data_IF_660223334024
#
_entry.id   IF_660223334024
#
_cell.length_a   1.000
_cell.length_b   1.000
_cell.length_c   1.000
_cell.angle_alpha   90.00
_cell.angle_beta   90.00
_cell.angle_gamma   90.00
#
_symmetry.space_group_name_H-M   'P 1'
#
loop_
_entity.id
_entity.type
_entity.pdbx_description
1 polymer ?
#
# COMPACT_ATOMS: atom_id res chain seq x y z
N UNK A 1 -9.22 74.13 -49.45
CA UNK A 1 -10.26 73.38 -48.41
C UNK A 1 -10.43 72.12 -49.71
N UNK A 2 -10.03 70.66 -48.86
CA UNK A 2 -10.21 69.69 -49.59
C UNK A 2 -9.42 68.67 -48.89
N UNK A 3 -10.07 67.89 -47.74
CA UNK A 3 -10.04 67.16 -46.83
C UNK A 3 -10.40 66.04 -47.32
N UNK A 4 -9.05 64.77 -47.39
CA UNK A 4 -8.78 63.60 -47.76
C UNK A 4 -8.32 62.81 -47.18
N UNK A 5 -9.12 61.89 -46.02
CA UNK A 5 -8.83 60.83 -44.98
C UNK A 5 -8.19 59.96 -45.52
N UNK A 6 -7.20 59.57 -44.15
CA UNK A 6 -6.24 58.45 -43.66
C UNK A 6 -6.82 57.50 -43.78
N UNK A 7 -6.66 56.21 -44.30
CA UNK A 7 -7.07 54.49 -44.06
C UNK A 7 -6.14 54.33 -43.14
N UNK A 8 -6.01 53.45 -42.00
CA UNK A 8 -5.10 53.10 -41.55
C UNK A 8 -5.45 51.62 -41.70
N UNK A 9 -4.39 50.65 -42.67
CA UNK A 9 -4.97 49.18 -42.36
C UNK A 9 -4.27 48.66 -40.76
N UNK A 10 -5.50 48.44 -40.66
CA UNK A 10 -5.24 47.76 -38.91
C UNK A 10 -4.94 46.54 -39.73
N UNK A 11 -3.98 45.43 -39.67
CA UNK A 11 -3.51 44.19 -40.04
C UNK A 11 -4.25 43.92 -38.58
N UNK A 12 -5.25 43.24 -37.99
CA UNK A 12 -5.24 42.40 -36.85
C UNK A 12 -4.95 40.47 -37.61
N UNK A 13 -3.97 40.44 -37.15
CA UNK A 13 -2.77 39.05 -36.79
C UNK A 13 -3.42 38.20 -35.65
N UNK A 14 -4.82 37.83 -35.69
CA UNK A 14 -5.70 37.12 -34.73
C UNK A 14 -4.40 35.88 -34.85
N UNK A 15 -3.45 35.75 -34.21
CA UNK A 15 -2.72 34.51 -32.90
C UNK A 15 -3.91 34.04 -32.79
N UNK A 16 -4.65 32.88 -33.36
CA UNK A 16 -5.87 31.77 -32.55
C UNK A 16 -4.49 30.91 -32.25
N UNK A 17 -4.17 31.45 -30.15
CA UNK A 17 -3.75 30.49 -29.71
C UNK A 17 -4.78 29.21 -29.74
N UNK A 18 -3.92 28.51 -30.45
CA UNK A 18 -5.17 26.67 -30.62
C UNK A 18 -4.79 25.93 -29.30
N UNK A 19 -5.45 26.42 -28.03
CA UNK A 19 -5.07 26.06 -26.94
C UNK A 19 -5.32 24.21 -26.90
N UNK A 20 -4.23 23.29 -27.29
CA UNK A 20 -4.51 21.95 -27.22
C UNK A 20 -5.24 21.87 -26.49
N UNK A 21 -6.61 21.04 -27.14
CA UNK A 21 -7.36 20.83 -26.26
C UNK A 21 -7.18 19.31 -25.20
N UNK A 22 -7.10 19.68 -23.83
CA UNK A 22 -6.71 18.36 -23.25
C UNK A 22 -7.73 17.47 -23.52
N UNK A 23 -7.02 16.44 -23.32
CA UNK A 23 -7.48 15.09 -23.67
C UNK A 23 -8.07 14.10 -22.85
N UNK A 24 -7.58 14.85 -21.80
CA UNK A 24 -8.32 14.11 -20.30
C UNK A 24 -8.71 15.43 -19.27
N UNK A 25 -9.96 15.36 -18.78
CA UNK A 25 -10.59 15.96 -18.13
C UNK A 25 -9.89 16.07 -16.39
N UNK A 26 -10.09 17.66 -16.28
CA UNK A 26 -9.89 16.97 -14.63
C UNK A 26 -10.70 15.84 -13.63
N UNK A 27 -11.76 15.90 -14.11
CA UNK A 27 -12.78 14.73 -13.57
C UNK A 27 -12.11 13.75 -13.87
N UNK A 28 -11.88 13.35 -14.91
CA UNK A 28 -11.38 12.09 -15.26
C UNK A 28 -10.00 11.71 -14.65
N UNK A 29 -9.01 12.71 -14.53
CA UNK A 29 -7.91 12.52 -13.75
C UNK A 29 -8.58 11.81 -12.22
N UNK A 30 -8.92 12.67 -11.93
CA UNK A 30 -9.44 12.21 -10.07
C UNK A 30 -9.80 10.91 -10.26
N UNK A 31 -10.34 10.95 -11.16
CA UNK A 31 -11.38 9.03 -10.93
C UNK A 31 -10.51 8.38 -11.31
N UNK A 32 -9.15 8.49 -12.08
CA UNK A 32 -7.97 7.68 -12.95
C UNK A 32 -7.29 7.81 -11.10
N UNK A 33 -6.82 8.74 -10.80
CA UNK A 33 -6.11 8.53 -9.07
C UNK A 33 -7.00 7.68 -8.40
N UNK A 34 -8.08 7.97 -8.46
CA UNK A 34 -9.36 6.88 -7.04
C UNK A 34 -8.71 5.62 -7.90
N UNK A 35 -9.23 5.13 -8.88
CA UNK A 35 -8.81 4.22 -9.62
C UNK A 35 -7.63 3.26 -9.40
N UNK A 36 -6.61 4.21 -9.66
CA UNK A 36 -5.27 3.37 -9.21
C UNK A 36 -4.86 3.04 -7.52
N UNK A 37 -5.39 4.15 -6.83
CA UNK A 37 -5.26 3.99 -5.51
C UNK A 37 -6.08 2.77 -4.68
N UNK A 38 -7.40 2.36 -5.29
CA UNK A 38 -8.24 1.41 -5.04
C UNK A 38 -7.78 -0.16 -5.89
N UNK A 39 -7.05 -0.11 -6.57
CA UNK A 39 -6.15 -1.40 -7.28
C UNK A 39 -5.10 -1.39 -6.40
N UNK A 40 -4.19 -0.23 -6.06
CA UNK A 40 -3.31 -0.52 -5.25
C UNK A 40 -3.34 -1.31 -3.55
N UNK A 41 -4.54 -0.60 -2.76
CA UNK A 41 -5.20 -0.89 -1.79
C UNK A 41 -5.37 -2.58 -2.14
N UNK A 42 -5.80 -2.55 -2.78
CA UNK A 42 -6.51 -4.13 -3.20
C UNK A 42 -5.35 -5.21 -3.62
N UNK A 43 -3.98 -4.77 -3.50
CA UNK A 43 -2.96 -5.98 -4.09
C UNK A 43 -1.66 -5.98 -3.02
N UNK A 44 -1.64 -4.50 -2.53
CA UNK A 44 -0.50 -4.51 -2.00
C UNK A 44 -0.66 -4.68 -0.13
N UNK A 45 0.53 -5.18 0.70
CA UNK A 45 0.03 -5.49 1.57
C UNK A 45 -0.10 -4.97 2.57
N UNK A 46 -0.77 -4.80 3.78
CA UNK A 46 -1.57 -4.30 4.82
C UNK A 46 -0.74 -2.45 5.76
N UNK A 47 0.71 -2.65 5.63
CA UNK A 47 1.04 -1.05 5.53
C UNK A 47 1.15 -0.31 4.55
N UNK A 48 0.58 -0.40 3.59
CA UNK A 48 0.54 0.68 2.53
C UNK A 48 -1.07 0.88 2.97
N UNK A 49 -2.10 0.23 3.02
CA UNK A 49 -3.34 0.93 3.06
C UNK A 49 -3.22 1.75 4.97
N UNK A 50 -2.37 0.99 5.76
CA UNK A 50 -2.54 1.86 6.58
C UNK A 50 -1.37 3.19 6.74
N UNK A 51 -0.48 3.06 5.92
CA UNK A 51 0.54 4.51 5.29
C UNK A 51 -0.62 5.78 4.35
N UNK A 52 -1.22 4.93 3.18
CA UNK A 52 -2.33 5.72 2.44
C UNK A 52 -3.67 5.96 3.91
N UNK A 53 -3.81 5.55 4.82
CA UNK A 53 -5.16 6.07 5.77
C UNK A 53 -4.57 7.01 6.71
N UNK A 54 -3.10 6.83 6.91
CA UNK A 54 -2.00 7.85 7.51
C UNK A 54 -1.76 9.13 6.83
N UNK A 55 -2.43 9.40 5.39
CA UNK A 55 -2.13 10.22 5.20
C UNK A 55 -0.62 10.74 4.41
N UNK A 56 0.19 9.58 4.66
CA UNK A 56 1.63 9.28 4.69
C UNK A 56 2.29 9.28 3.33
N UNK A 57 1.11 8.56 2.29
CA UNK A 57 0.95 8.21 0.73
C UNK A 57 0.29 8.58 0.05
N UNK A 58 0.44 9.70 -0.89
CA UNK A 58 -0.07 10.80 -1.64
C UNK A 58 -0.22 10.57 -3.52
N UNK A 59 -1.38 10.51 -3.98
CA UNK A 59 -1.39 10.24 -5.45
C UNK A 59 -1.86 11.61 -6.09
N UNK A 60 -1.23 11.22 -7.31
CA UNK A 60 -1.58 12.52 -7.98
C UNK A 60 -1.34 12.07 -9.42
N UNK A 61 -2.96 12.23 -10.21
CA UNK A 61 -2.57 12.04 -11.94
C UNK A 61 -2.94 13.55 -12.87
N UNK A 62 -1.81 13.72 -13.01
CA UNK A 62 -1.94 14.69 -14.27
C UNK A 62 -1.86 14.40 -15.71
N UNK A 63 -2.56 14.87 -16.73
CA UNK A 63 -1.78 15.15 -17.96
C UNK A 63 -0.82 15.34 -17.96
N UNK A 64 -0.13 14.28 -18.97
CA UNK A 64 1.32 14.45 -19.50
C UNK A 64 1.09 15.28 -21.10
N UNK A 65 0.32 14.34 -21.91
CA UNK A 65 0.30 14.99 -23.33
C UNK A 65 -1.18 14.90 -23.78
N UNK A 66 -1.36 15.69 -24.30
CA UNK A 66 -2.84 15.90 -24.70
C UNK A 66 -3.41 14.74 -26.11
N UNK A 67 -1.88 15.31 -26.93
CA UNK A 67 -2.08 14.57 -28.41
C UNK A 67 -1.86 13.05 -28.30
N UNK A 68 -1.80 12.25 -26.83
CA UNK A 68 -2.14 10.74 -26.62
C UNK A 68 -2.58 10.23 -26.10
N UNK A 69 -3.13 11.20 -25.47
CA UNK A 69 -3.92 11.21 -24.38
C UNK A 69 -3.06 10.21 -22.99
N UNK A 70 -1.80 10.63 -22.58
CA UNK A 70 -1.04 10.11 -21.34
C UNK A 70 -1.33 11.06 -20.27
N UNK A 71 -1.43 10.06 -19.35
CA UNK A 71 -1.29 10.56 -17.91
C UNK A 71 -0.03 10.45 -17.42
N UNK A 72 0.66 11.20 -15.87
CA UNK A 72 1.52 10.59 -15.25
C UNK A 72 0.68 10.42 -13.79
N UNK A 73 1.72 9.36 -13.11
CA UNK A 73 0.48 8.93 -12.05
C UNK A 73 1.96 9.02 -11.28
N UNK A 74 2.06 10.34 -9.84
CA UNK A 74 3.01 10.59 -9.11
C UNK A 74 2.03 10.28 -7.59
N UNK A 75 3.20 9.18 -7.20
CA UNK A 75 3.11 8.69 -5.76
C UNK A 75 4.21 9.27 -4.88
N UNK A 76 3.63 10.20 -3.85
CA UNK A 76 4.54 10.28 -3.05
C UNK A 76 4.62 9.42 -1.67
N UNK A 77 5.75 8.97 -1.33
CA UNK A 77 6.15 8.12 0.12
C UNK A 77 7.33 9.01 0.70
N UNK A 78 7.24 8.38 2.01
CA UNK A 78 7.71 9.03 3.59
C UNK A 78 9.30 8.36 2.88
N UNK A 79 10.61 9.54 3.38
CA UNK A 79 11.78 8.61 3.18
C UNK A 79 11.70 7.53 4.18
N UNK A 80 11.60 7.34 5.34
CA UNK A 80 11.12 6.35 6.39
C UNK A 80 10.99 5.36 6.39
N UNK A 81 10.17 5.21 5.14
CA UNK A 81 9.61 4.06 4.99
C UNK A 81 10.16 3.23 3.27
N UNK A 82 11.16 3.90 2.45
CA UNK A 82 12.38 3.63 1.91
C UNK A 82 13.56 3.19 2.79
N UNK A 83 13.96 3.56 4.03
CA UNK A 83 14.83 3.51 4.69
C UNK A 83 14.46 2.28 5.47
N UNK A 84 13.24 2.13 6.21
CA UNK A 84 12.86 0.80 6.50
C UNK A 84 13.06 -0.11 5.86
N UNK A 85 12.62 -0.29 4.54
CA UNK A 85 12.51 -1.67 3.85
C UNK A 85 14.17 -1.88 3.15
N UNK A 86 14.61 -0.83 2.90
CA UNK A 86 16.12 -1.03 2.90
C UNK A 86 17.00 -1.52 3.70
N UNK A 87 16.74 -1.41 5.36
CA UNK A 87 17.04 -2.05 6.24
C UNK A 87 16.81 -3.56 6.24
N UNK A 88 15.78 -3.56 5.73
CA UNK A 88 14.87 -5.39 5.64
C UNK A 88 15.84 -5.75 4.38
N UNK A 89 16.18 -5.45 3.42
CA UNK A 89 16.97 -5.82 2.37
C UNK A 89 18.62 -5.66 2.60
N UNK A 90 19.19 -5.36 3.53
CA UNK A 90 20.49 -4.90 3.73
C UNK A 90 20.60 -6.38 4.96
N UNK A 91 19.67 -6.79 5.84
CA UNK A 91 19.92 -7.51 6.74
C UNK A 91 19.73 -9.08 6.05
N UNK A 92 19.41 -9.05 4.58
CA UNK A 92 19.13 -10.19 3.95
C UNK A 92 19.56 -10.00 2.74
N UNK A 93 21.09 -10.15 2.35
CA UNK A 93 21.87 -9.73 1.01
C UNK A 93 21.41 -10.90 0.06
N UNK A 94 20.79 -12.08 0.53
CA UNK A 94 20.84 -12.81 -0.58
C UNK A 94 19.28 -12.79 -0.76
N UNK A 95 18.28 -12.24 0.07
CA UNK A 95 16.86 -11.88 -0.65
C UNK A 95 17.14 -10.72 -1.52
N UNK A 96 17.57 -9.44 -1.40
CA UNK A 96 18.21 -8.32 -1.88
C UNK A 96 18.83 -8.73 -3.69
N UNK A 97 19.67 -9.72 -3.66
CA UNK A 97 20.13 -10.43 -5.08
C UNK A 97 19.00 -11.12 -5.75
N UNK A 98 18.34 -11.88 -5.47
CA UNK A 98 16.92 -12.81 -5.60
C UNK A 98 16.52 -11.85 -5.79
N UNK A 99 15.37 -10.74 -5.63
CA UNK A 99 14.84 -9.64 -6.08
C UNK A 99 15.09 -8.72 -7.10
N UNK A 100 16.40 -8.71 -7.07
CA UNK A 100 17.06 -7.53 -8.05
C UNK A 100 17.01 -8.62 -9.40
N UNK A 101 17.72 -9.19 -8.91
CA UNK A 101 17.14 -10.39 -10.29
C UNK A 101 16.13 -10.41 -11.34
N UNK A 102 15.08 -10.73 -10.21
CA UNK A 102 13.67 -10.63 -11.15
C UNK A 102 13.28 -9.04 -11.28
N UNK A 103 14.28 -8.51 -11.43
CA UNK A 103 13.73 -6.84 -11.55
C UNK A 103 12.87 -5.63 -11.13
N UNK A 104 12.59 -6.79 -9.67
CA UNK A 104 12.16 -5.85 -8.50
C UNK A 104 13.28 -4.52 -7.83
N UNK A 105 12.81 -3.72 -7.32
CA UNK A 105 13.89 -2.67 -6.70
C UNK A 105 13.12 -1.45 -6.19
N UNK A 106 13.55 -1.43 -4.91
CA UNK A 106 12.61 -0.79 -3.74
C UNK A 106 13.21 0.84 -4.39
N UNK A 107 12.23 1.83 -5.09
CA UNK A 107 12.04 2.61 -5.25
C UNK A 107 13.11 3.71 -4.69
N UNK A 108 13.84 4.41 -5.54
CA UNK A 108 15.52 5.41 -5.00
C UNK A 108 14.47 6.87 -4.48
N UNK A 109 13.31 7.39 -4.75
CA UNK A 109 12.95 8.55 -4.72
C UNK A 109 11.75 8.78 -3.43
N UNK A 110 11.60 10.02 -2.95
CA UNK A 110 10.18 10.01 -2.27
C UNK A 110 9.13 10.22 -3.15
N UNK A 111 9.62 10.64 -4.53
CA UNK A 111 7.94 11.32 -5.56
C UNK A 111 8.73 9.86 -6.66
N UNK A 112 7.67 9.11 -7.03
CA UNK A 112 7.55 7.90 -7.54
C UNK A 112 6.63 7.92 -8.73
N UNK A 113 7.00 8.22 -10.24
CA UNK A 113 6.46 8.65 -11.14
C UNK A 113 6.20 7.67 -12.40
N UNK A 114 5.07 7.56 -12.58
CA UNK A 114 4.80 6.56 -14.06
C UNK A 114 3.96 7.29 -14.91
N UNK A 115 4.62 7.36 -16.38
CA UNK A 115 3.74 7.80 -17.51
C UNK A 115 3.42 6.67 -18.22
N UNK A 116 1.76 7.21 -18.78
CA UNK A 116 1.08 5.60 -19.41
C UNK A 116 -0.25 6.20 -20.04
N UNK A 117 -0.37 5.50 -20.98
CA UNK A 117 -1.61 5.81 -21.97
C UNK A 117 -2.65 5.34 -21.52
N UNK A 118 -3.94 6.29 -21.60
CA UNK A 118 -4.94 6.02 -21.20
C UNK A 118 -6.36 5.95 -22.66
N UNK A 119 -7.27 5.21 -22.65
CA UNK A 119 -8.79 5.90 -23.37
C UNK A 119 -9.13 6.65 -22.52
N UNK A 120 -9.44 7.87 -23.06
CA UNK A 120 -10.53 8.55 -22.72
C UNK A 120 -11.19 8.63 -22.55
N UNK A 121 -12.42 7.51 -23.49
CA UNK A 121 -13.47 7.33 -23.65
C UNK A 121 -14.42 6.95 -22.12
N UNK A 122 -13.34 5.29 -21.80
CA UNK A 122 -13.49 4.34 -21.12
C UNK A 122 -12.64 4.49 -19.83
N UNK A 123 -11.80 5.78 -19.91
CA UNK A 123 -10.71 5.37 -18.68
C UNK A 123 -9.89 3.91 -18.43
N UNK A 124 -10.02 3.63 -19.50
CA UNK A 124 -8.86 1.70 -19.58
C UNK A 124 -7.34 2.34 -19.75
N UNK A 125 -7.07 1.38 -19.16
CA UNK A 125 -5.20 1.40 -19.08
C UNK A 125 -5.11 0.25 -20.07
N UNK A 126 -4.53 0.38 -21.49
CA UNK A 126 -4.00 -0.74 -22.27
C UNK A 126 -3.38 -1.57 -21.42
N UNK A 127 -3.49 -3.13 -21.89
CA UNK A 127 -2.46 -3.85 -20.64
C UNK A 127 -1.31 -3.93 -21.05
N UNK A 128 -0.95 -3.38 -22.36
CA UNK A 128 0.41 -2.99 -22.52
C UNK A 128 1.48 -2.28 -20.82
N UNK A 129 0.64 -1.01 -20.91
CA UNK A 129 1.25 -0.37 -20.01
C UNK A 129 0.82 -0.35 -18.70
N UNK A 130 0.41 -2.10 -18.46
CA UNK A 130 0.60 -2.55 -17.06
C UNK A 130 1.31 -3.32 -16.92
N UNK A 131 2.42 -3.68 -17.59
CA UNK A 131 3.41 -4.89 -18.04
C UNK A 131 4.32 -4.58 -16.75
N UNK A 132 4.91 -5.48 -15.81
CA UNK A 132 6.29 -4.85 -15.24
C UNK A 132 7.41 -4.34 -15.97
N UNK A 133 7.31 -4.55 -17.41
CA UNK A 133 8.64 -3.40 -18.46
C UNK A 133 8.14 -2.76 -18.83
N UNK A 134 6.70 -2.10 -18.12
CA UNK A 134 6.63 -0.52 -18.58
C UNK A 134 6.45 0.47 -17.56
N UNK A 135 6.38 1.61 -17.47
CA UNK A 135 6.69 2.56 -16.70
C UNK A 135 5.63 2.21 -15.46
N UNK A 136 4.04 2.53 -15.54
CA UNK A 136 3.30 2.05 -14.50
C UNK A 136 3.22 0.60 -14.05
N UNK A 137 3.46 -0.70 -14.89
CA UNK A 137 3.43 -1.66 -14.14
C UNK A 137 5.06 -1.74 -13.19
N UNK A 138 5.91 -1.60 -13.42
CA UNK A 138 7.11 -0.88 -12.50
C UNK A 138 6.81 0.06 -11.63
N UNK A 139 6.29 0.68 -11.30
CA UNK A 139 5.90 1.90 -10.45
C UNK A 139 4.61 0.90 -9.19
N UNK A 140 3.50 0.16 -10.04
CA UNK A 140 3.35 -0.99 -9.03
C UNK A 140 3.82 -2.07 -8.15
N UNK A 141 4.84 -2.16 -9.18
CA UNK A 141 5.87 -3.78 -8.45
C UNK A 141 6.62 -3.00 -7.59
N UNK A 142 7.21 -2.12 -7.86
CA UNK A 142 8.27 -1.22 -7.05
C UNK A 142 7.76 -0.55 -5.83
N UNK A 143 6.60 -0.20 -5.95
CA UNK A 143 5.23 0.07 -4.45
C UNK A 143 5.42 -1.35 -3.47
N UNK A 144 4.41 -2.25 -4.34
CA UNK A 144 4.13 -3.36 -4.25
C UNK A 144 5.06 -4.28 -3.08
N UNK A 145 6.58 -4.23 -3.62
CA UNK A 145 7.72 -4.49 -2.99
C UNK A 145 8.20 -3.46 -1.49
N UNK A 146 8.10 -2.55 -1.94
CA UNK A 146 8.61 -1.14 -0.42
C UNK A 146 7.51 -2.13 0.40
N UNK A 147 6.08 -1.92 0.65
CA UNK A 147 5.16 -2.00 1.27
C UNK A 147 5.34 -3.57 1.70
N UNK A 148 5.78 -4.68 1.11
CA UNK A 148 5.58 -6.00 1.25
C UNK A 148 7.17 -6.51 1.77
N UNK A 149 8.12 -5.54 2.15
CA UNK A 149 9.40 -5.52 3.25
C UNK A 149 9.03 -4.62 4.62
N UNK A 150 8.29 -3.58 4.61
CA UNK A 150 7.72 -2.93 5.66
C UNK A 150 6.73 -3.59 6.57
N UNK A 151 5.74 -4.49 5.60
CA UNK A 151 4.99 -5.49 6.30
C UNK A 151 5.82 -6.56 7.04
N UNK A 152 6.59 -7.31 6.12
CA UNK A 152 7.45 -8.11 7.10
C UNK A 152 8.20 -7.44 8.23
N UNK A 153 8.97 -6.12 8.59
CA UNK A 153 9.54 -5.47 8.90
C UNK A 153 8.69 -5.51 10.48
N UNK A 154 7.53 -4.88 9.88
CA UNK A 154 6.54 -4.26 11.07
C UNK A 154 5.91 -5.71 11.78
N UNK A 155 5.95 -7.02 11.22
CA UNK A 155 5.19 -7.88 11.91
C UNK A 155 6.07 -8.42 12.67
N UNK A 156 7.40 -8.02 12.84
CA UNK A 156 8.43 -8.40 13.71
C UNK A 156 7.85 -7.86 14.95
N UNK A 157 7.72 -8.50 16.38
CA UNK A 157 7.36 -8.17 17.22
C UNK A 157 8.60 -8.45 18.52
N UNK A 158 9.55 -7.92 19.20
CA UNK A 158 10.13 -7.60 20.10
C UNK A 158 9.39 -8.01 21.50
N UNK A 159 10.43 -9.13 22.19
CA UNK A 159 10.14 -9.16 23.51
C UNK A 159 9.21 -8.13 24.81
N UNK A 160 10.13 -6.93 24.14
CA UNK A 160 9.65 -5.76 25.01
C UNK A 160 9.00 -4.31 24.49
N UNK A 161 8.26 -5.20 23.74
CA UNK A 161 7.13 -4.23 23.11
C UNK A 161 5.63 -4.00 24.09
N UNK A 162 5.48 -3.36 24.35
CA UNK A 162 4.13 -2.81 25.31
C UNK A 162 3.25 -2.59 24.20
N UNK A 163 1.66 -2.51 23.46
CA UNK A 163 0.68 -1.94 23.28
C UNK A 163 0.30 -0.93 24.05
N UNK A 164 0.06 0.09 23.26
CA UNK A 164 -0.17 1.29 24.57
C UNK A 164 -1.96 1.48 24.08
N UNK A 165 -2.29 1.05 23.24
CA UNK A 165 -3.37 1.15 22.62
C UNK A 165 -4.48 0.43 22.61
N UNK A 166 -5.32 -0.13 23.22
CA UNK A 166 -6.12 -1.42 23.45
C UNK A 166 -6.62 -1.31 22.23
N UNK A 167 -7.00 -3.09 21.68
CA UNK A 167 -7.93 -3.47 20.40
C UNK A 167 -9.34 -2.32 20.69
N UNK A 168 -10.07 -2.51 19.58
CA UNK A 168 -11.07 -1.84 19.55
C UNK A 168 -11.98 -3.15 19.81
N UNK A 169 -13.24 -3.20 20.58
CA UNK A 169 -14.33 -3.75 20.68
C UNK A 169 -14.45 -4.95 19.69
N UNK A 170 -14.87 -4.16 18.47
CA UNK A 170 -15.35 -4.78 16.79
C UNK A 170 -13.99 -6.15 16.55
N UNK A 171 -12.73 -5.76 17.17
CA UNK A 171 -12.08 -6.66 16.50
C UNK A 171 -11.30 -7.58 17.62
N UNK A 172 -11.55 -7.35 19.13
CA UNK A 172 -11.55 -8.56 20.39
C UNK A 172 -12.10 -8.81 19.82
N UNK A 173 -14.03 -8.90 19.93
CA UNK A 173 -15.16 -9.97 19.38
C UNK A 173 -14.66 -10.86 18.54
N UNK A 174 -14.33 -10.40 17.32
CA UNK A 174 -14.44 -11.39 16.32
C UNK A 174 -12.77 -12.10 16.61
N UNK A 175 -12.01 -11.48 17.48
CA UNK A 175 -10.61 -12.60 17.79
C UNK A 175 -10.90 -13.29 18.75
N UNK A 176 -11.98 -13.08 19.48
CA UNK A 176 -12.51 -14.15 20.30
C UNK A 176 -13.31 -15.20 19.52
N UNK A 177 -13.92 -15.33 19.00
CA UNK A 177 -15.17 -15.66 17.77
C UNK A 177 -13.74 -16.61 16.95
N UNK A 178 -12.93 -16.18 16.29
CA UNK A 178 -12.09 -17.11 15.40
C UNK A 178 -11.43 -17.82 16.60
N UNK A 179 -10.95 -17.68 17.97
CA UNK A 179 -10.49 -18.44 18.79
C UNK A 179 -11.63 -19.78 19.34
N UNK A 180 -12.78 -19.31 19.54
CA UNK A 180 -13.96 -20.33 19.32
C UNK A 180 -13.45 -21.75 18.68
N UNK A 181 -13.87 -20.60 17.64
CA UNK A 181 -13.93 -21.83 15.90
C UNK A 181 -12.85 -22.75 15.97
N UNK A 182 -10.94 -22.24 16.50
CA UNK A 182 -10.15 -23.26 16.47
C UNK A 182 -9.46 -23.65 17.61
N UNK A 183 -9.98 -23.20 18.69
CA UNK A 183 -9.41 -23.78 19.94
C UNK A 183 -9.79 -24.45 20.55
N UNK A 184 -10.03 -25.15 21.58
CA UNK A 184 -11.12 -26.08 22.58
C UNK A 184 -10.50 -25.49 23.83
N UNK A 185 -11.11 -25.19 25.29
CA UNK A 185 -10.51 -25.33 26.48
C UNK A 185 -9.59 -26.41 26.98
N UNK A 186 -8.95 -26.47 28.21
CA UNK A 186 -9.06 -27.65 28.86
C UNK A 186 -9.96 -28.23 29.83
N UNK A 187 -9.83 -29.31 30.21
CA UNK A 187 -11.07 -29.81 31.05
C UNK A 187 -11.62 -28.85 32.21
N UNK A 188 -12.85 -28.63 32.52
CA UNK A 188 -13.75 -27.68 33.08
C UNK A 188 -13.48 -26.04 33.28
N UNK A 189 -13.07 -25.72 31.74
CA UNK A 189 -12.97 -24.17 31.64
C UNK A 189 -13.62 -24.19 30.62
N UNK A 190 -14.30 -22.89 30.50
CA UNK A 190 -15.59 -22.13 29.69
C UNK A 190 -14.70 -21.43 28.26
N UNK A 191 -14.38 -22.52 27.51
CA UNK A 191 -13.91 -21.46 26.05
C UNK A 191 -14.40 -20.26 25.57
N UNK A 192 -15.67 -19.50 25.49
CA UNK A 192 -15.49 -18.35 25.65
C UNK A 192 -14.19 -17.20 26.91
N UNK A 193 -14.26 -17.47 28.18
CA UNK A 193 -13.53 -16.95 29.01
C UNK A 193 -11.98 -17.62 28.53
N UNK A 194 -11.70 -18.74 28.13
CA UNK A 194 -10.40 -18.75 27.62
C UNK A 194 -10.09 -17.95 26.42
N UNK A 195 -11.12 -17.93 25.40
CA UNK A 195 -10.82 -17.05 24.44
C UNK A 195 -10.71 -15.47 24.84
N UNK A 196 -11.29 -14.99 25.80
CA UNK A 196 -11.34 -13.34 26.44
C UNK A 196 -10.01 -13.25 26.57
N UNK A 197 -9.48 -14.27 27.86
CA UNK A 197 -7.97 -14.02 28.54
C UNK A 197 -7.01 -14.06 27.06
N UNK A 198 -6.89 -15.05 26.28
CA UNK A 198 -6.30 -15.01 24.85
C UNK A 198 -6.05 -13.72 24.16
N UNK A 199 -6.93 -13.23 24.10
CA UNK A 199 -7.25 -11.77 23.63
C UNK A 199 -6.85 -10.59 24.34
N UNK A 200 -7.20 -10.70 25.70
CA UNK A 200 -6.39 -9.78 26.75
C UNK A 200 -4.93 -9.78 26.88
N UNK A 201 -4.21 -11.28 26.68
CA UNK A 201 -3.01 -11.47 26.72
C UNK A 201 -2.05 -10.46 25.46
N UNK A 202 -2.72 -11.07 23.86
CA UNK A 202 -2.19 -10.74 23.20
C UNK A 202 -2.27 -9.43 22.92
N UNK A 203 -3.17 -8.88 23.21
CA UNK A 203 -3.77 -7.64 22.88
C UNK A 203 -3.08 -6.44 24.01
N UNK A 204 -2.44 -7.00 25.14
CA UNK A 204 -1.34 -5.73 25.24
C UNK A 204 -0.12 -5.58 25.14
N UNK A 205 0.22 -6.79 24.28
CA UNK A 205 1.53 -6.31 23.42
C UNK A 205 1.47 -6.42 22.15
N UNK A 206 0.28 -6.64 20.88
CA UNK A 206 0.25 -6.24 20.17
C UNK A 206 -0.79 -5.53 19.58
N UNK A 207 -0.41 -4.71 18.43
CA UNK A 207 -1.70 -3.52 18.22
C UNK A 207 -2.60 -4.39 17.11
N UNK A 208 -3.37 -3.32 16.84
CA UNK A 208 -4.59 -4.32 15.77
C UNK A 208 -3.63 -4.02 14.46
N UNK A 209 -3.07 -2.94 13.98
CA UNK A 209 -2.22 -2.42 12.73
C UNK A 209 -1.05 -3.94 12.82
N UNK A 210 -0.78 -4.33 13.44
CA UNK A 210 0.71 -4.79 13.50
C UNK A 210 0.24 -6.70 13.74
N UNK A 211 -1.21 -7.10 14.50
CA UNK A 211 -2.01 -7.96 13.84
C UNK A 211 -2.07 -8.22 12.45
N UNK A 212 -2.77 -7.22 11.52
CA UNK A 212 -2.95 -7.04 10.52
C UNK A 212 -1.48 -7.47 9.49
N UNK A 213 -0.30 -7.01 9.86
CA UNK A 213 1.35 -7.16 9.41
C UNK A 213 0.86 -8.76 9.40
N UNK A 214 1.21 -9.56 10.90
CA UNK A 214 1.46 -11.04 11.31
C UNK A 214 0.54 -11.66 10.20
N UNK A 215 -0.97 -11.75 10.44
CA UNK A 215 -1.54 -12.31 9.59
C UNK A 215 -1.63 -12.64 8.30
N UNK A 216 -1.08 -11.15 7.52
CA UNK A 216 -0.59 -10.68 5.98
C UNK A 216 0.66 -11.93 5.89
N UNK A 217 1.96 -11.84 6.74
CA UNK A 217 2.97 -12.82 7.07
C UNK A 217 2.67 -14.05 6.33
N UNK A 218 1.90 -14.12 8.31
CA UNK A 218 1.48 -16.12 8.03
C UNK A 218 0.81 -16.42 6.53
N UNK A 219 -0.07 -15.95 6.03
CA UNK A 219 -1.36 -16.46 5.19
C UNK A 219 0.37 -16.76 3.55
N UNK A 220 1.02 -15.73 3.66
CA UNK A 220 2.27 -15.96 2.54
C UNK A 220 3.12 -16.96 2.55
N UNK A 221 3.37 -17.94 2.12
CA UNK A 221 5.11 -18.76 2.61
C UNK A 221 5.84 -18.17 2.34
N UNK A 222 6.36 -17.28 1.37
CA UNK A 222 7.75 -16.86 0.75
C UNK A 222 7.79 -15.76 1.99
N UNK A 223 7.55 -15.04 3.10
CA UNK A 223 7.23 -14.20 3.97
C UNK A 223 7.80 -14.87 5.48
N UNK A 224 6.88 -16.28 5.73
CA UNK A 224 7.18 -16.87 6.79
C UNK A 224 8.57 -17.51 6.48
N UNK A 225 9.07 -18.05 5.59
CA UNK A 225 10.36 -18.42 5.66
C UNK A 225 11.70 -17.64 6.15
N UNK A 226 11.31 -16.13 6.15
CA UNK A 226 12.43 -15.73 6.85
C UNK A 226 12.80 -15.39 7.75
N UNK A 227 12.08 -16.45 8.61
CA UNK A 227 12.00 -15.93 10.42
C UNK A 227 10.75 -14.76 10.53
N UNK A 228 9.82 -14.61 10.08
CA UNK A 228 9.24 -12.89 10.18
C UNK A 228 7.98 -13.80 10.98
N UNK A 229 7.49 -13.11 12.05
CA UNK A 229 6.60 -13.47 13.15
C UNK A 229 6.97 -14.90 13.90
N UNK A 230 7.95 -15.23 14.14
CA UNK A 230 8.62 -15.81 15.02
C UNK A 230 7.85 -15.57 16.51
N UNK A 231 8.30 -14.69 17.10
CA UNK A 231 8.44 -14.37 18.55
C UNK A 231 6.26 -14.04 18.46
N UNK A 232 5.82 -14.21 17.87
CA UNK A 232 4.61 -13.93 17.76
C UNK A 232 3.83 -15.39 17.84
N UNK A 233 4.31 -16.17 17.46
CA UNK A 233 4.46 -17.60 17.73
C UNK A 233 4.58 -17.79 18.85
N UNK A 234 5.75 -17.63 19.72
CA UNK A 234 5.90 -17.92 21.05
C UNK A 234 4.56 -17.57 22.23
N UNK A 235 4.32 -16.01 21.57
CA UNK A 235 3.89 -15.35 22.41
C UNK A 235 2.20 -15.42 22.73
N UNK A 236 1.62 -16.54 21.06
CA UNK A 236 0.36 -17.49 20.98
C UNK A 236 0.93 -17.98 21.89
N UNK A 237 1.58 -18.81 21.70
CA UNK A 237 2.06 -20.34 22.57
C UNK A 237 1.57 -20.24 24.03
N UNK A 238 2.50 -18.99 24.76
CA UNK A 238 2.50 -18.86 25.76
C UNK A 238 0.71 -18.25 26.41
N UNK A 239 0.37 -17.33 25.44
CA UNK A 239 -1.14 -16.69 25.55
C UNK A 239 -2.02 -18.18 25.91
N UNK A 240 -1.84 -19.07 24.69
CA UNK A 240 -2.35 -20.05 24.30
C UNK A 240 -2.34 -21.14 26.33
N UNK A 241 -1.40 -21.23 26.40
CA UNK A 241 -0.82 -22.13 27.19
C UNK A 241 -1.81 -21.36 28.60
N UNK A 242 -1.01 -20.15 29.16
CA UNK A 242 -1.63 -19.32 30.14
C UNK A 242 -3.09 -19.34 30.37
N UNK A 243 -3.76 -19.45 29.32
CA UNK A 243 -5.52 -19.23 29.46
C UNK A 243 -5.90 -20.65 29.15
N UNK A 244 -5.54 -21.79 29.13
CA UNK A 244 -5.45 -23.01 29.15
C UNK A 244 -6.28 -23.50 27.86
N UNK A 245 -5.84 -23.40 26.83
CA UNK A 245 -6.27 -23.55 25.08
C UNK A 245 -5.10 -24.61 24.89
N UNK A 246 -5.72 -25.59 23.95
CA UNK A 246 -5.47 -26.23 23.14
C UNK A 246 -5.80 -26.51 21.77
N UNK A 247 -4.75 -26.91 20.72
CA UNK A 247 -5.39 -26.85 19.01
C UNK A 247 -6.54 -27.76 19.36
N UNK A 248 -7.27 -27.97 18.93
CA UNK A 248 -8.61 -28.64 18.27
C UNK A 248 -7.73 -29.89 17.03
#
# INVERSE_FOLDING_TARGET
MRIKRSIWVVLFSGLSQLSDAACLSASQLNLLAQNEQTFLLNRIPPAFAHAVSDQQVKFNVTEASADSCTAVLALSVPAQHLDEANAVLDADPAKKIMLSAQGYVIPRTTNIEATFKVDPATLHIPAIETLQTSALGQLRASVEMLYSLITQSRANITDSTKNATPWSATYQQASVNRCTEKLVAQAGQEIAAACACRVNQLSAQVSERQMAYIDYVRSNPYAVATGSSQHYVSLESQANSACGLIVK
#
